data_IF_932203577469
#
_entry.id   IF_932203577469
#
_cell.length_a   1.000
_cell.length_b   1.000
_cell.length_c   1.000
_cell.angle_alpha   90.00
_cell.angle_beta   90.00
_cell.angle_gamma   90.00
#
_symmetry.space_group_name_H-M   'P 1'
#
loop_
_entity.id
_entity.type
_entity.pdbx_description
1 polymer ?
#
# COMPACT_ATOMS: atom_id res chain seq x y z
N UNK A 1 10.57 -1.27 7.87
CA UNK A 1 11.11 0.17 8.21
C UNK A 1 11.76 0.84 9.67
N UNK A 2 11.19 0.47 10.51
CA UNK A 2 11.39 0.94 12.09
C UNK A 2 13.00 0.36 12.76
N UNK A 3 12.43 -0.95 12.21
CA UNK A 3 13.89 -2.00 12.25
C UNK A 3 15.11 -1.24 11.44
N UNK A 4 15.28 -0.87 10.04
CA UNK A 4 16.04 0.05 9.82
C UNK A 4 16.55 0.98 9.74
N UNK A 5 15.87 1.81 11.32
CA UNK A 5 16.73 3.42 11.35
C UNK A 5 15.63 4.18 10.81
N UNK A 6 14.85 3.65 9.71
CA UNK A 6 13.66 4.57 8.97
C UNK A 6 12.44 4.78 10.27
N UNK A 7 12.80 5.72 10.94
CA UNK A 7 11.49 6.55 11.80
C UNK A 7 10.70 7.45 10.83
N UNK A 8 9.36 7.98 11.29
CA UNK A 8 8.44 8.88 11.19
C UNK A 8 8.92 10.25 10.41
N UNK A 9 9.42 10.89 11.09
CA UNK A 9 10.37 11.66 10.24
C UNK A 9 11.58 11.85 9.79
N UNK A 10 12.21 10.27 9.59
CA UNK A 10 13.22 10.35 8.89
C UNK A 10 12.95 11.23 7.35
N UNK A 11 13.60 12.17 6.79
CA UNK A 11 13.69 12.52 5.49
C UNK A 11 13.00 11.36 4.36
N UNK A 12 13.94 10.37 3.93
CA UNK A 12 13.46 9.34 3.40
C UNK A 12 12.24 8.93 3.53
N UNK A 13 11.03 8.86 4.66
CA UNK A 13 9.99 8.91 5.07
C UNK A 13 9.00 10.19 4.35
N UNK A 14 9.82 11.13 4.42
CA UNK A 14 8.97 12.23 3.92
C UNK A 14 9.06 12.52 2.15
N UNK A 15 10.22 11.85 1.97
CA UNK A 15 10.40 11.83 0.73
C UNK A 15 9.21 10.43 -0.24
N UNK A 16 9.29 9.54 0.75
CA UNK A 16 8.30 8.63 0.12
C UNK A 16 6.84 8.57 0.29
N UNK A 17 6.74 9.47 1.46
CA UNK A 17 4.94 10.15 1.72
C UNK A 17 4.71 10.99 0.50
N UNK A 18 5.81 12.02 0.15
CA UNK A 18 4.94 12.94 -0.77
C UNK A 18 5.15 12.46 -2.17
N UNK A 19 5.81 11.07 -2.57
CA UNK A 19 5.18 10.31 -4.22
C UNK A 19 4.10 9.63 -4.02
N UNK A 20 3.35 9.09 -2.45
CA UNK A 20 2.31 8.95 -2.32
C UNK A 20 0.81 9.47 -2.38
N UNK A 21 -0.36 9.80 -3.45
CA UNK A 21 -1.31 10.52 -3.32
C UNK A 21 -1.58 10.63 -2.40
N UNK A 22 -1.66 9.25 -1.12
CA UNK A 22 -2.56 10.00 0.08
C UNK A 22 -1.76 10.15 1.43
N UNK A 23 -0.29 10.73 0.80
CA UNK A 23 0.82 11.36 1.77
C UNK A 23 0.72 10.14 2.92
N UNK A 24 1.20 9.02 2.97
CA UNK A 24 1.50 8.45 4.11
C UNK A 24 2.37 7.27 3.37
N UNK A 25 3.09 6.05 4.46
CA UNK A 25 3.54 4.81 3.89
C UNK A 25 2.36 3.84 3.70
N UNK A 26 2.41 3.34 2.89
CA UNK A 26 1.56 2.00 2.94
C UNK A 26 1.68 0.86 3.95
N UNK A 27 0.53 0.49 4.34
CA UNK A 27 0.47 -0.29 5.84
C UNK A 27 0.33 -1.91 5.15
N UNK A 28 0.48 -2.88 6.05
CA UNK A 28 0.44 -4.20 5.63
C UNK A 28 -1.51 -4.60 5.14
N UNK A 29 -1.87 -3.70 6.46
CA UNK A 29 -3.30 -3.83 6.08
C UNK A 29 -3.76 -3.44 4.79
N UNK A 30 -3.31 -2.65 3.96
CA UNK A 30 -3.65 -1.88 2.74
C UNK A 30 -4.09 -3.09 1.78
N UNK A 31 -2.80 -3.89 1.60
CA UNK A 31 -2.88 -5.16 1.23
C UNK A 31 -3.65 -5.84 1.01
N UNK A 32 -3.62 -6.50 2.66
CA UNK A 32 -4.31 -7.38 3.22
C UNK A 32 -5.56 -7.27 2.73
N UNK A 33 -6.18 -6.21 3.11
CA UNK A 33 -7.64 -6.16 2.77
C UNK A 33 -8.00 -6.12 1.43
N UNK A 34 -7.52 -5.38 0.25
CA UNK A 34 -7.60 -6.05 -0.84
C UNK A 34 -7.89 -7.21 -1.21
N UNK A 35 -6.72 -8.39 -0.88
CA UNK A 35 -6.55 -9.50 -0.97
C UNK A 35 -7.78 -10.11 -0.94
N UNK A 36 -7.61 -9.93 0.80
CA UNK A 36 -9.40 -10.97 1.59
C UNK A 36 -10.53 -10.46 0.49
N UNK A 37 -10.48 -9.37 0.04
CA UNK A 37 -11.68 -9.13 -1.05
C UNK A 37 -11.89 -9.91 -2.31
N UNK A 38 -10.04 -9.72 -3.02
CA UNK A 38 -10.05 -10.75 -4.15
C UNK A 38 -10.55 -11.84 -3.99
N UNK A 39 -10.51 -12.40 -2.50
CA UNK A 39 -10.42 -13.99 -2.24
C UNK A 39 -11.64 -13.93 -1.65
N UNK A 40 -12.75 -13.11 -1.46
CA UNK A 40 -13.89 -12.97 -0.84
C UNK A 40 -14.99 -13.46 -2.20
N UNK A 41 -16.14 -13.80 -1.84
CA UNK A 41 -17.69 -14.11 -2.49
C UNK A 41 -18.28 -13.05 -3.34
N UNK A 42 -17.32 -11.96 -3.09
CA UNK A 42 -17.76 -10.77 -3.75
C UNK A 42 -17.11 -10.28 -5.09
N UNK A 43 -15.63 -11.11 -5.29
CA UNK A 43 -15.36 -11.12 -6.36
C UNK A 43 -15.10 -11.91 -7.61
N UNK A 44 -16.37 -12.75 -7.72
CA UNK A 44 -16.49 -14.23 -8.38
C UNK A 44 -16.03 -14.12 -9.72
N UNK A 45 -16.17 -12.52 -10.29
CA UNK A 45 -15.41 -12.62 -12.03
C UNK A 45 -14.30 -11.89 -12.08
N UNK A 46 -13.12 -11.78 -10.89
CA UNK A 46 -12.48 -10.87 -11.52
C UNK A 46 -11.03 -11.65 -11.25
N UNK A 47 -10.66 -12.18 -12.35
CA UNK A 47 -9.33 -12.70 -12.71
C UNK A 47 -8.60 -12.25 -13.58
N UNK A 48 -7.45 -12.89 -14.00
CA UNK A 48 -6.46 -12.39 -14.60
C UNK A 48 -5.58 -10.73 -14.46
N UNK A 49 -6.42 -9.76 -13.72
CA UNK A 49 -6.29 -8.62 -13.88
C UNK A 49 -4.63 -8.60 -12.70
N UNK A 50 -4.01 -7.14 -12.89
CA UNK A 50 -3.33 -7.12 -12.13
C UNK A 50 -3.62 -5.66 -11.34
N UNK A 51 -3.76 -5.99 -9.90
CA UNK A 51 -4.49 -4.83 -9.19
C UNK A 51 -3.22 -3.98 -8.58
N UNK A 52 -3.05 -2.82 -8.83
CA UNK A 52 -1.73 -1.52 -7.86
C UNK A 52 -2.48 -1.43 -6.72
N UNK A 53 -2.12 -1.46 -5.58
CA UNK A 53 -2.11 -1.31 -4.17
C UNK A 53 -0.94 -0.51 -3.46
N UNK A 54 -0.95 0.92 -3.93
CA UNK A 54 0.17 1.38 -4.50
C UNK A 54 0.14 3.01 -2.86
N UNK A 55 -0.88 3.36 -2.93
CA UNK A 55 -1.62 4.87 -2.71
C UNK A 55 -1.37 5.34 -3.01
N UNK A 56 -1.28 5.06 -4.71
CA UNK A 56 -1.09 6.60 -5.79
C UNK A 56 0.28 7.03 -5.58
N UNK A 57 1.42 6.15 -5.44
CA UNK A 57 2.97 6.07 -5.76
C UNK A 57 3.02 6.50 -7.16
N UNK A 58 4.25 7.28 -7.06
CA UNK A 58 4.42 7.96 -8.48
C UNK A 58 6.30 7.93 -8.40
#
# INVERSE_FOLDING_TARGET
>A
MKALGMTEDSEVNHQMMSRTSLGRVAQPSDIGKVAVFLASDDAPSVTGQKIEASEGFK
#
